data_IF_239750878491
#
_entry.id   IF_239750878491
#
_cell.length_a   1.000
_cell.length_b   1.000
_cell.length_c   1.000
_cell.angle_alpha   90.00
_cell.angle_beta   90.00
_cell.angle_gamma   90.00
#
_symmetry.space_group_name_H-M   'P 1'
#
loop_
_entity.id
_entity.type
_entity.pdbx_description
1 polymer ?
#
# COMPACT_ATOMS: atom_id res chain seq x y z
N UNK A 1 -8.76 25.91 -19.71
CA UNK A 1 -7.64 24.95 -20.16
C UNK A 1 -7.71 24.54 -18.52
N UNK A 2 -7.76 22.97 -18.10
CA UNK A 2 -7.33 22.85 -17.15
C UNK A 2 -5.80 22.76 -17.09
N UNK A 3 -4.95 22.74 -16.46
CA UNK A 3 -3.69 22.68 -16.10
C UNK A 3 -3.90 21.31 -15.66
N UNK A 4 -2.91 20.43 -16.64
CA UNK A 4 -2.40 19.15 -16.19
C UNK A 4 -0.99 19.42 -15.37
N UNK A 5 -1.62 19.35 -13.76
CA UNK A 5 -0.87 19.37 -13.23
C UNK A 5 -0.49 18.07 -13.43
N UNK A 6 0.95 18.10 -14.08
CA UNK A 6 1.86 17.03 -13.87
C UNK A 6 2.72 16.76 -12.40
N UNK A 7 2.07 16.22 -11.63
CA UNK A 7 1.80 16.50 -10.15
C UNK A 7 3.69 15.97 -10.50
N UNK A 8 4.07 16.80 -10.27
CA UNK A 8 5.87 16.37 -9.67
C UNK A 8 5.64 16.61 -8.58
N UNK A 9 6.41 15.29 -7.51
CA UNK A 9 5.98 14.90 -6.04
C UNK A 9 6.90 16.30 -5.63
N UNK A 10 6.46 16.62 -4.76
CA UNK A 10 7.64 17.55 -4.08
C UNK A 10 8.36 16.98 -2.59
N UNK A 11 8.09 15.66 -2.45
CA UNK A 11 8.68 15.08 -1.74
C UNK A 11 9.10 13.07 -2.32
N UNK A 12 10.00 12.53 -1.38
CA UNK A 12 10.16 10.93 -1.72
C UNK A 12 8.76 10.35 -0.96
N UNK A 13 8.22 10.52 -0.03
CA UNK A 13 7.68 10.24 -0.05
C UNK A 13 6.04 10.17 -0.61
N UNK A 14 5.50 11.58 -1.06
CA UNK A 14 4.66 12.24 -1.98
C UNK A 14 4.68 11.56 -3.46
N UNK A 15 5.89 11.11 -3.73
CA UNK A 15 6.11 10.13 -5.28
C UNK A 15 6.03 8.62 -4.94
N UNK A 16 6.77 8.29 -3.93
CA UNK A 16 5.62 6.90 -3.46
C UNK A 16 4.51 6.40 -2.99
N UNK A 17 3.69 8.11 -2.60
CA UNK A 17 2.25 7.24 -2.62
C UNK A 17 1.60 7.50 -3.69
N UNK A 18 1.93 8.67 -4.99
CA UNK A 18 1.22 8.28 -6.16
C UNK A 18 1.18 7.11 -6.30
N UNK A 19 2.91 6.49 -6.68
CA UNK A 19 3.10 5.23 -7.45
C UNK A 19 2.10 4.30 -6.62
N UNK A 20 1.71 4.19 -5.35
CA UNK A 20 1.09 3.18 -4.46
C UNK A 20 0.02 3.30 -5.16
N UNK A 21 -1.09 4.59 -5.22
CA UNK A 21 -2.12 4.66 -5.86
C UNK A 21 -2.17 4.10 -7.34
N UNK A 22 -1.49 4.51 -8.05
CA UNK A 22 -1.32 4.31 -9.70
C UNK A 22 -1.29 2.67 -10.05
N UNK A 23 -0.37 2.29 -8.85
CA UNK A 23 0.05 0.38 -9.00
C UNK A 23 -1.41 -0.63 -8.86
N UNK A 24 -2.34 0.33 -7.47
CA UNK A 24 -3.67 0.15 -7.24
C UNK A 24 -4.42 -0.03 -8.23
N UNK A 25 -4.39 0.83 -8.85
CA UNK A 25 -5.70 1.27 -10.21
C UNK A 25 -5.13 0.16 -11.27
N UNK A 26 -4.22 -0.09 -12.01
CA UNK A 26 -3.61 -1.12 -12.61
C UNK A 26 -3.68 -2.81 -12.34
N UNK A 27 -3.27 -2.82 -11.46
CA UNK A 27 -2.68 -4.13 -10.60
C UNK A 27 -3.39 -5.46 -11.06
N UNK A 28 -4.78 -5.20 -11.45
CA UNK A 28 -5.83 -6.08 -11.74
C UNK A 28 -5.95 -5.63 -13.50
N UNK A 29 -5.55 -4.79 -13.85
CA UNK A 29 -6.03 -4.41 -15.04
C UNK A 29 -5.11 -5.39 -16.25
N UNK A 30 -5.71 -6.23 -17.41
CA UNK A 30 -4.89 -6.73 -18.52
C UNK A 30 -3.93 -6.63 -18.75
N UNK A 31 -2.35 -7.76 -18.32
CA UNK A 31 -1.04 -7.25 -18.71
C UNK A 31 -1.15 -7.15 -20.28
N UNK A 32 -0.71 -5.87 -20.94
CA UNK A 32 -0.65 -5.10 -22.11
C UNK A 32 1.11 -4.67 -21.86
N UNK A 33 1.66 -4.60 -23.26
CA UNK A 33 2.86 -4.42 -23.47
C UNK A 33 3.25 -2.84 -23.06
N UNK A 34 1.86 -1.82 -23.44
CA UNK A 34 1.87 -0.58 -22.65
C UNK A 34 1.97 -0.49 -21.55
N UNK A 35 1.29 -1.36 -20.73
CA UNK A 35 1.08 -1.34 -19.07
C UNK A 35 2.26 -1.94 -18.53
N UNK A 36 3.12 -3.21 -18.82
CA UNK A 36 4.25 -3.73 -18.65
C UNK A 36 5.34 -1.78 -18.77
N UNK A 37 5.63 -1.40 -20.08
CA UNK A 37 6.42 -0.44 -20.61
C UNK A 37 5.99 0.74 -19.14
N UNK A 38 5.22 1.00 -19.00
CA UNK A 38 4.61 2.66 -17.74
C UNK A 38 4.87 1.65 -16.88
N UNK A 39 4.72 0.47 -16.61
CA UNK A 39 4.97 -0.32 -14.95
C UNK A 39 6.44 -0.04 -14.68
N UNK A 40 7.38 -0.54 -16.02
CA UNK A 40 8.93 -0.24 -15.82
C UNK A 40 9.48 0.91 -15.49
N UNK A 41 8.69 2.19 -16.20
CA UNK A 41 9.00 3.39 -15.59
C UNK A 41 8.68 4.12 -14.18
N UNK A 42 7.80 3.68 -13.96
CA UNK A 42 7.86 3.53 -12.38
C UNK A 42 8.77 3.07 -11.35
N UNK A 43 9.00 1.86 -11.61
CA UNK A 43 9.90 1.13 -10.97
C UNK A 43 11.49 1.79 -10.78
N UNK A 44 11.61 2.08 -12.40
CA UNK A 44 13.14 2.96 -12.85
C UNK A 44 13.10 4.44 -12.15
N UNK A 45 11.91 5.05 -11.69
CA UNK A 45 12.05 6.56 -11.07
C UNK A 45 11.79 6.09 -9.18
N UNK A 46 11.66 4.94 -8.94
CA UNK A 46 11.82 4.34 -7.37
C UNK A 46 13.03 4.22 -7.37
N UNK A 47 13.97 3.34 -8.60
CA UNK A 47 16.00 3.29 -8.05
C UNK A 47 16.17 4.76 -8.67
N UNK A 48 16.26 5.74 -9.26
CA UNK A 48 16.62 6.80 -9.11
C UNK A 48 15.90 8.19 -8.74
N UNK A 49 15.44 8.55 -9.21
CA UNK A 49 15.49 10.25 -9.10
C UNK A 49 14.39 10.24 -7.69
N UNK A 50 13.37 9.14 -7.32
CA UNK A 50 12.70 8.86 -5.96
C UNK A 50 13.53 8.38 -4.50
N UNK A 51 14.34 7.59 -5.19
CA UNK A 51 15.77 7.21 -4.25
C UNK A 51 16.60 8.47 -3.82
N UNK A 52 16.86 8.77 -4.51
CA UNK A 52 17.73 10.21 -4.36
C UNK A 52 16.78 11.37 -3.24
N UNK A 53 15.99 11.44 -3.57
CA UNK A 53 14.97 12.28 -2.49
C UNK A 53 14.73 11.67 -1.50
N UNK A 54 13.98 10.30 -1.20
CA UNK A 54 14.24 9.63 0.18
C UNK A 54 15.73 9.54 1.02
N UNK A 55 16.46 9.25 0.45
CA UNK A 55 18.17 9.50 1.05
C UNK A 55 18.32 11.14 1.30
N UNK A 56 18.22 12.46 0.87
CA UNK A 56 18.28 13.31 1.18
C UNK A 56 17.10 13.81 2.05
N UNK A 57 16.02 13.13 2.20
CA UNK A 57 15.41 13.18 3.51
C UNK A 57 15.39 12.51 4.47
N UNK A 58 16.84 11.32 4.68
CA UNK A 58 17.49 11.39 5.37
C UNK A 58 16.22 9.98 6.84
N UNK A 59 15.85 9.82 6.21
CA UNK A 59 14.56 9.12 6.87
C UNK A 59 15.09 7.67 6.62
N UNK A 60 15.27 6.74 7.46
CA UNK A 60 15.67 5.35 6.99
C UNK A 60 14.56 4.74 6.92
N UNK A 61 13.19 4.91 7.69
CA UNK A 61 12.16 3.79 7.60
C UNK A 61 11.71 4.21 6.01
N UNK A 62 11.38 5.22 5.36
CA UNK A 62 11.16 5.71 3.95
C UNK A 62 12.20 4.62 2.71
N UNK A 63 13.67 4.46 3.44
CA UNK A 63 14.25 3.70 2.45
C UNK A 63 13.68 2.57 2.69
N UNK A 64 13.66 1.84 3.53
CA UNK A 64 13.21 0.23 3.52
C UNK A 64 11.91 0.36 2.85
N UNK A 65 10.85 1.22 3.06
CA UNK A 65 9.50 0.91 2.58
C UNK A 65 9.90 1.35 0.90
N UNK A 66 10.87 1.80 0.55
CA UNK A 66 10.75 2.10 -1.05
C UNK A 66 11.55 0.84 -1.45
N UNK A 67 12.20 -0.01 -1.01
CA UNK A 67 12.96 -0.99 -1.07
C UNK A 67 11.70 -1.95 -1.58
N UNK A 68 10.91 -1.82 -0.11
CA UNK A 68 9.78 -3.20 -0.29
C UNK A 68 8.91 -2.76 -1.20
N UNK A 69 8.82 -1.51 -1.28
CA UNK A 69 7.63 -1.01 -2.49
C UNK A 69 8.06 -1.63 -3.95
N UNK A 70 9.70 -1.55 -4.30
CA UNK A 70 9.94 -2.09 -5.24
C UNK A 70 10.27 -3.55 -5.77
N UNK A 71 10.47 -3.80 -4.43
CA UNK A 71 10.13 -5.71 -4.87
C UNK A 71 8.83 -5.95 -4.58
N UNK A 72 7.90 -5.54 -4.19
CA UNK A 72 6.48 -6.11 -4.52
C UNK A 72 6.10 -5.77 -6.29
N UNK A 73 6.52 -4.44 -6.65
CA UNK A 73 5.99 -4.02 -7.80
C UNK A 73 6.95 -5.31 -9.39
N UNK A 74 8.37 -5.55 -8.41
CA UNK A 74 8.85 -6.78 -9.60
C UNK A 74 8.27 -7.89 -9.08
N UNK A 75 7.91 -8.25 -7.99
CA UNK A 75 6.92 -9.37 -7.60
C UNK A 75 5.43 -9.77 -8.68
N UNK A 76 5.13 -8.55 -8.57
CA UNK A 76 3.05 -8.08 -9.74
C UNK A 76 4.20 -8.77 -11.07
N UNK A 77 5.06 -8.22 -11.89
CA UNK A 77 5.36 -8.47 -12.96
C UNK A 77 5.68 -9.73 -13.12
N UNK A 78 6.42 -10.39 -12.18
CA UNK A 78 7.11 -11.79 -12.12
C UNK A 78 5.48 -12.79 -12.25
N UNK A 79 4.61 -12.77 -11.34
CA UNK A 79 3.08 -13.28 -10.96
C UNK A 79 2.48 -13.13 -12.33
N UNK A 80 2.54 -11.84 -13.11
CA UNK A 80 1.50 -11.61 -14.53
C UNK A 80 2.15 -12.24 -15.36
N UNK A 81 3.47 -12.01 -15.68
CA UNK A 81 4.31 -13.21 -16.63
C UNK A 81 3.93 -14.48 -16.54
N UNK A 82 4.03 -15.12 -15.22
CA UNK A 82 3.43 -16.60 -14.95
C UNK A 82 2.02 -16.78 -15.53
N UNK A 83 1.50 -16.09 -15.96
CA UNK A 83 -0.37 -16.12 -16.12
C UNK A 83 -1.18 -15.93 -15.01
N UNK A 84 -0.61 -15.80 -13.38
CA UNK A 84 -1.21 -15.97 -12.67
C UNK A 84 -2.24 -14.54 -12.35
N UNK A 85 -3.47 -14.46 -11.55
CA UNK A 85 -3.83 -13.27 -11.59
C UNK A 85 -2.87 -12.52 -9.62
N UNK A 86 -2.95 -11.63 -9.83
CA UNK A 86 -2.02 -10.53 -8.55
C UNK A 86 -3.15 -11.32 -7.29
N UNK A 87 -3.14 -11.54 -6.52
CA UNK A 87 -3.62 -11.60 -5.38
C UNK A 87 -3.77 -10.92 -3.60
N UNK A 88 -3.25 -9.83 -4.07
CA UNK A 88 -2.48 -8.92 -3.67
C UNK A 88 -2.73 -7.05 -3.67
N UNK A 89 -3.39 -6.49 -2.51
CA UNK A 89 -2.77 -5.07 -2.98
C UNK A 89 -1.44 -4.11 -2.14
N UNK A 90 -1.03 -3.32 -2.43
CA UNK A 90 -0.18 -2.21 -1.78
C UNK A 90 -1.05 -1.37 -0.61
N UNK A 91 -0.53 -1.10 0.47
CA UNK A 91 -1.00 -0.40 1.46
C UNK A 91 0.22 0.53 2.31
N UNK A 92 0.15 1.16 2.30
CA UNK A 92 1.04 1.54 3.56
C UNK A 92 2.76 1.13 2.95
N UNK A 93 2.81 1.37 1.47
CA UNK A 93 4.64 0.57 0.90
C UNK A 93 4.18 -0.78 0.83
N UNK A 94 3.68 -1.32 1.65
CA UNK A 94 3.60 -3.01 1.95
C UNK A 94 2.43 -3.99 1.22
N UNK A 95 2.77 -5.17 1.09
CA UNK A 95 1.80 -6.00 0.79
C UNK A 95 0.60 -6.53 1.46
N UNK A 96 -0.43 -6.20 1.67
CA UNK A 96 -1.72 -7.09 2.05
C UNK A 96 -2.09 -7.53 0.91
N UNK A 97 -2.56 -8.89 1.68
CA UNK A 97 -3.74 -9.81 0.50
C UNK A 97 -4.69 -9.44 0.56
N UNK A 98 -5.71 -9.46 -0.32
CA UNK A 98 -6.87 -9.02 -0.63
C UNK A 98 -8.11 -10.18 -0.45
N UNK A 99 -8.47 -10.08 1.18
CA UNK A 99 -9.06 -11.20 1.46
C UNK A 99 -8.61 -11.46 3.02
N UNK A 100 -7.52 -11.36 3.32
CA UNK A 100 -6.78 -11.62 4.37
C UNK A 100 -6.85 -10.62 5.51
N UNK A 101 -7.95 -9.65 5.61
CA UNK A 101 -8.38 -9.42 6.67
C UNK A 101 -9.82 -9.74 7.35
N UNK A 102 -9.76 -11.09 7.79
CA UNK A 102 -10.81 -11.48 8.80
C UNK A 102 -10.99 -10.24 9.62
N UNK A 103 -11.91 -9.13 9.55
CA UNK A 103 -11.98 -8.74 11.10
C UNK A 103 -12.32 -9.58 11.99
N UNK A 104 -11.61 -9.48 12.40
CA UNK A 104 -12.15 -10.86 13.89
C UNK A 104 -12.98 -9.29 14.84
N UNK A 105 -14.01 -9.30 14.79
CA UNK A 105 -15.17 -8.30 15.32
C UNK A 105 -14.90 -8.31 16.45
N UNK A 106 -13.84 -8.34 17.56
CA UNK A 106 -14.20 -8.53 19.07
C UNK A 106 -14.87 -7.38 19.65
N UNK A 107 -16.20 -8.45 19.22
CA UNK A 107 -17.69 -8.13 20.12
C UNK A 107 -17.10 -7.87 21.71
N UNK A 108 -16.44 -6.98 22.56
CA UNK A 108 -16.46 -7.15 23.59
C UNK A 108 -17.82 -6.78 24.04
N UNK A 109 -18.54 -7.86 24.94
CA UNK A 109 -19.32 -8.09 25.52
C UNK A 109 -19.01 -7.16 26.56
N UNK A 110 -18.99 -6.37 27.09
CA UNK A 110 -19.30 -5.80 28.78
C UNK A 110 -20.36 -6.32 29.26
N UNK A 111 -19.90 -7.40 29.71
CA UNK A 111 -21.46 -8.16 30.75
C UNK A 111 -21.26 -6.92 32.40
N UNK A 112 -22.25 -5.92 31.90
CA UNK A 112 -22.59 -4.71 33.12
C UNK A 112 -23.27 -5.81 33.92
N UNK A 113 -22.61 -5.99 34.95
CA UNK A 113 -23.10 -7.16 36.12
C UNK A 113 -23.94 -5.74 36.95
N UNK A 114 -25.13 -6.34 36.65
CA UNK A 114 -26.42 -5.77 37.17
C UNK A 114 -26.11 -5.24 38.71
N UNK A 115 -26.02 -4.32 39.21
CA UNK A 115 -26.33 -4.20 40.58
C UNK A 115 -27.53 -5.03 41.28
N UNK A 116 -26.83 -5.57 42.57
CA UNK A 116 -27.54 -6.23 43.77
C UNK A 116 -27.52 -5.41 44.65
N UNK A 117 -28.09 -3.99 45.25
CA UNK A 117 -28.69 -3.60 46.30
C UNK A 117 -29.88 -4.28 46.27
N UNK A 118 -29.08 -5.06 47.83
CA UNK A 118 -30.32 -5.81 48.32
C UNK A 118 -30.04 -6.27 50.05
N UNK A 119 -30.36 -4.51 50.56
CA UNK A 119 -30.28 -4.73 52.32
C UNK A 119 -31.19 -5.98 53.11
N UNK A 120 -30.81 -6.35 53.80
CA UNK A 120 -31.63 -6.87 54.89
C UNK A 120 -30.79 -6.57 56.12
N UNK A 121 -31.87 -6.14 57.12
CA UNK A 121 -32.12 -6.07 58.78
C UNK A 121 -32.50 -7.25 59.29
N UNK A 122 -32.06 -8.36 60.02
CA UNK A 122 -32.47 -8.32 61.49
C UNK A 122 -31.59 -8.72 62.41
#
# INVERSE_FOLDING_TARGET
>A
MPKDRYLQPQSGLEAMEIIQKLFNQYRKAELTRDLLFYHQNLVSRLQGDIKDAVVQEGNPDLIKDLETMTKIMQDWTAIRLSGKPYPAKMRHFRLVQEGGRVKIKRKTHKIKGSGNHRAVRH
#
